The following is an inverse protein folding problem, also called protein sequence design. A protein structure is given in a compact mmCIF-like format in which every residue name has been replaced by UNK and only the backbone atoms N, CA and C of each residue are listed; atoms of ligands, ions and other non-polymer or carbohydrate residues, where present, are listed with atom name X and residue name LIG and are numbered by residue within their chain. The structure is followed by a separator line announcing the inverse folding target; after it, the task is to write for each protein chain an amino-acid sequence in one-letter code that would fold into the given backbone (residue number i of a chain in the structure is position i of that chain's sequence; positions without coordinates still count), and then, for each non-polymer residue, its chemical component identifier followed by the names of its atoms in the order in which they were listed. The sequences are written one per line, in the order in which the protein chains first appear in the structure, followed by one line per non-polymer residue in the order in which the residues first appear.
data_IF_090866783195
#
_entry.id   IF_090866783195
#
_cell.length_a   1.000
_cell.length_b   1.000
_cell.length_c   1.000
_cell.angle_alpha   90.00
_cell.angle_beta   90.00
_cell.angle_gamma   90.00
#
_symmetry.space_group_name_H-M   'P 1'
#
loop_
_entity.id
_entity.type
_entity.pdbx_description
1 polymer ?
#
# COMPACT_ATOMS: atom_id res chain seq x y z
N UNK A 1 -8.21 17.22 13.70
CA UNK A 1 -8.34 18.32 12.20
C UNK A 1 -8.55 17.35 10.69
N UNK A 2 -9.32 17.08 10.21
CA UNK A 2 -9.89 16.27 9.24
C UNK A 2 -9.50 17.21 8.17
N UNK A 3 -8.02 17.62 7.40
CA UNK A 3 -8.52 17.59 5.72
C UNK A 3 -8.91 16.83 4.70
N UNK A 4 -9.87 16.97 4.05
CA UNK A 4 -10.65 16.51 3.59
C UNK A 4 -10.16 16.73 2.11
N UNK A 5 -9.14 16.22 1.46
CA UNK A 5 -8.54 16.27 0.00
C UNK A 5 -9.23 15.51 -0.72
N UNK A 6 -10.05 16.02 -1.30
CA UNK A 6 -10.50 14.75 -2.49
C UNK A 6 -10.00 15.04 -3.98
N UNK A 7 -8.90 14.45 -4.14
CA UNK A 7 -8.06 14.59 -5.27
C UNK A 7 -8.54 13.62 -6.34
N UNK A 8 -9.28 13.70 -8.00
CA UNK A 8 -9.70 13.00 -9.01
C UNK A 8 -8.68 11.73 -9.26
N UNK A 9 -9.61 11.04 -9.13
CA UNK A 9 -9.25 9.08 -9.55
C UNK A 9 -8.91 9.01 -11.18
N UNK A 10 -7.50 9.47 -11.57
CA UNK A 10 -7.62 8.80 -12.68
C UNK A 10 -7.36 7.22 -12.16
N UNK A 11 -7.98 6.68 -12.94
CA UNK A 11 -7.78 4.66 -13.08
C UNK A 11 -6.66 4.60 -13.26
N UNK A 12 -5.47 4.66 -13.01
CA UNK A 12 -4.54 4.02 -13.26
C UNK A 12 -4.10 3.02 -12.55
N UNK A 13 -3.73 2.19 -14.02
CA UNK A 13 -3.82 0.55 -13.97
C UNK A 13 -3.29 0.11 -12.86
N UNK A 14 -4.09 -1.19 -12.43
CA UNK A 14 -4.10 -1.19 -11.07
C UNK A 14 -3.64 -2.83 -11.19
N UNK A 15 -2.18 -3.22 -10.44
CA UNK A 15 -1.12 -4.21 -10.36
C UNK A 15 -1.27 -5.16 -9.49
N UNK A 16 -1.82 -6.57 -9.44
CA UNK A 16 -2.52 -7.43 -8.56
C UNK A 16 -0.52 -7.73 -7.98
N UNK A 17 -0.33 -8.01 -6.93
CA UNK A 17 0.84 -8.57 -6.23
C UNK A 17 0.26 -9.54 -5.05
N UNK A 18 1.07 -10.44 -4.40
CA UNK A 18 0.77 -11.65 -3.65
C UNK A 18 1.98 -10.98 -2.46
N UNK A 19 1.32 -11.16 -1.19
CA UNK A 19 2.56 -11.35 -0.28
C UNK A 19 3.05 -12.34 0.20
N UNK A 20 3.99 -12.52 0.84
CA UNK A 20 4.91 -13.32 1.20
C UNK A 20 4.06 -14.33 2.34
N UNK A 21 2.73 -14.05 3.25
CA UNK A 21 2.02 -14.58 3.63
C UNK A 21 1.29 -15.04 2.66
N UNK A 22 0.81 -14.99 1.62
CA UNK A 22 0.05 -15.61 0.60
C UNK A 22 -1.63 -15.09 0.40
N UNK A 23 -1.48 -13.94 1.20
CA UNK A 23 -2.71 -12.66 0.86
C UNK A 23 -2.19 -11.86 -0.57
N UNK A 24 -3.63 -11.69 -1.31
CA UNK A 24 -3.56 -11.33 -2.73
C UNK A 24 -3.90 -9.65 -2.61
N UNK A 25 -3.36 -8.89 -3.49
CA UNK A 25 -3.44 -7.38 -2.83
C UNK A 25 -3.22 -6.74 -4.16
N UNK A 26 -3.78 -5.25 -4.11
CA UNK A 26 -4.09 -4.81 -5.00
C UNK A 26 -3.67 -2.94 -5.19
N UNK A 27 -3.22 -2.68 -6.22
CA UNK A 27 -2.40 -1.39 -6.34
C UNK A 27 -2.11 -0.94 -7.09
N UNK A 28 -1.64 0.70 -7.33
CA UNK A 28 -0.72 1.25 -8.09
C UNK A 28 0.41 0.95 -8.43
N UNK A 29 1.06 0.54 -10.07
CA UNK A 29 1.66 -0.10 -10.67
C UNK A 29 3.19 0.61 -10.00
N UNK A 30 3.64 0.34 -9.26
CA UNK A 30 5.00 0.59 -8.18
C UNK A 30 5.75 -0.25 -7.68
N UNK A 31 4.52 -1.01 -7.25
CA UNK A 31 4.83 -2.36 -6.59
C UNK A 31 5.54 -3.09 -6.81
N UNK A 32 7.38 -3.19 -6.56
CA UNK A 32 8.25 -4.30 -6.86
C UNK A 32 8.61 -5.41 -5.68
N UNK A 33 9.04 -6.31 -5.84
CA UNK A 33 9.75 -7.78 -5.20
C UNK A 33 10.42 -6.91 -3.80
N UNK A 34 10.25 -7.28 -2.59
CA UNK A 34 10.72 -6.90 -1.41
C UNK A 34 10.74 -5.63 -1.18
N UNK A 35 9.46 -5.04 -1.47
CA UNK A 35 8.33 -4.38 -1.20
C UNK A 35 7.87 -4.37 -0.19
N UNK A 36 7.34 -3.98 1.61
CA UNK A 36 6.82 -4.31 2.54
C UNK A 36 5.24 -3.86 2.95
N UNK A 37 4.13 -4.38 2.78
CA UNK A 37 3.08 -4.28 3.31
C UNK A 37 2.84 -3.94 4.66
N UNK A 38 2.42 -2.73 5.23
CA UNK A 38 2.25 -2.20 6.82
C UNK A 38 0.85 -1.88 7.04
N UNK A 39 0.72 -1.88 8.53
CA UNK A 39 -0.71 -1.23 8.75
C UNK A 39 0.09 -0.14 9.53
N UNK A 40 0.35 1.15 9.14
CA UNK A 40 0.91 2.27 10.44
C UNK A 40 -0.23 2.90 11.54
N UNK A 41 -0.07 2.70 12.60
CA UNK A 41 -0.79 3.35 13.43
C UNK A 41 -1.54 4.64 12.87
N UNK A 42 -2.85 4.63 13.58
CA UNK A 42 -3.52 5.92 12.85
C UNK A 42 -3.57 5.91 10.74
N UNK A 43 -3.32 4.93 10.38
CA UNK A 43 -3.80 4.92 9.02
C UNK A 43 -4.90 3.74 8.97
N UNK A 44 -5.66 4.36 7.83
CA UNK A 44 -7.15 3.75 7.55
C UNK A 44 -6.90 2.65 6.75
N UNK A 45 -5.80 2.54 5.92
CA UNK A 45 -5.45 2.05 4.45
C UNK A 45 -3.81 1.52 5.00
N UNK A 46 -3.78 0.51 4.36
CA UNK A 46 -2.69 -0.45 4.71
C UNK A 46 -1.87 0.46 3.51
N UNK A 47 -0.27 0.35 4.08
CA UNK A 47 0.82 0.96 2.62
C UNK A 47 1.44 -0.10 2.71
N UNK A 48 2.75 0.57 1.58
CA UNK A 48 3.57 -0.27 0.72
C UNK A 48 4.56 0.77 1.54
N UNK A 49 5.23 0.11 1.86
CA UNK A 49 6.97 0.69 2.46
C UNK A 49 7.99 -0.56 1.10
N UNK A 50 8.76 0.90 0.88
CA UNK A 50 10.08 0.62 0.42
C UNK A 50 11.83 0.64 1.48
N UNK A 51 11.90 -0.37 1.86
CA UNK A 51 13.47 -0.09 2.64
C UNK A 51 14.27 0.49 1.52
N UNK A 52 15.17 1.09 2.13
CA UNK A 52 16.07 2.27 1.80
C UNK A 52 17.47 2.13 2.43
N UNK A 53 18.70 2.58 2.31
CA UNK A 53 19.58 2.31 3.00
C UNK A 53 19.36 3.22 4.68
N UNK A 54 20.24 3.05 5.86
CA UNK A 54 20.39 3.46 7.23
C UNK A 54 18.69 3.36 7.84
N UNK A 55 18.31 2.24 7.27
CA UNK A 55 16.77 1.78 8.18
C UNK A 55 15.65 3.06 7.90
N UNK A 56 15.60 3.55 6.72
CA UNK A 56 14.78 4.70 6.00
C UNK A 56 13.75 3.67 5.22
N UNK A 57 12.87 4.37 5.39
CA UNK A 57 11.69 3.74 4.18
C UNK A 57 11.04 4.78 2.95
N UNK A 58 10.85 4.48 2.51
CA UNK A 58 9.68 5.11 1.39
C UNK A 58 8.76 4.55 1.07
N UNK A 59 7.17 5.91 1.11
CA UNK A 59 6.27 5.44 0.77
C UNK A 59 5.73 5.58 -0.53
N UNK A 60 6.11 4.12 -0.72
CA UNK A 60 5.43 3.91 -2.42
C UNK A 60 3.69 4.34 -2.16
N UNK A 61 2.80 4.17 -2.02
CA UNK A 61 1.64 3.88 -1.61
C UNK A 61 1.01 3.32 -0.89
N UNK A 62 -0.67 3.92 -0.70
CA UNK A 62 -1.68 2.77 -0.58
C UNK A 62 -1.98 1.94 -1.48
N UNK A 63 -2.78 0.84 -0.59
CA UNK A 63 -2.90 -0.76 -1.82
C UNK A 63 -4.12 -0.94 -0.52
N UNK A 64 -5.11 -2.47 -1.20
CA UNK A 64 -6.06 -2.63 -0.83
C UNK A 64 -5.33 -4.53 -0.89
N UNK A 65 -5.92 -4.70 0.71
CA UNK A 65 -5.23 -6.37 0.36
C UNK A 65 -6.66 -7.24 0.93
N UNK A 66 -6.65 -8.43 0.53
CA UNK A 66 -7.90 -9.22 0.88
C UNK A 66 -7.78 -9.78 1.95
N UNK A 67 -8.72 -9.82 2.52
CA UNK A 67 -8.93 -10.51 4.26
C UNK A 67 -8.13 -9.37 5.17
N UNK A 68 -7.43 -8.96 5.38
CA UNK A 68 -7.08 -7.73 5.73
C UNK A 68 -8.28 -6.25 6.05
N UNK A 69 -8.70 -6.09 4.65
CA UNK A 69 -9.87 -5.32 4.51
C UNK A 69 -11.56 -5.40 4.36
N UNK A 70 -11.34 -6.41 4.00
CA UNK A 70 -12.93 -7.09 4.17
C UNK A 70 -13.30 -8.10 4.56
N UNK A 71 -12.12 -9.21 5.86
CA UNK A 71 -13.11 -10.03 6.55
C UNK A 71 -12.79 -11.02 5.85
#
# INVERSE_FOLDING_TARGET
MVLSIFKSLRAHKSGLFTTSSGYIGSGRSRISRGDIVVILFGCILPLVLRPQDYGTYTIVGAVFVDRIMCG
#
